data_IF_001774372099
#
_entry.id   IF_001774372099
#
_cell.length_a   1.000
_cell.length_b   1.000
_cell.length_c   1.000
_cell.angle_alpha   90.00
_cell.angle_beta   90.00
_cell.angle_gamma   90.00
#
_symmetry.space_group_name_H-M   'P 1'
#
loop_
_entity.id
_entity.type
_entity.pdbx_description
1 polymer ?
#
# COMPACT_ATOMS: atom_id res chain seq x y z
N UNK A 1 7.41 3.80 12.41
CA UNK A 1 7.46 5.08 11.54
C UNK A 1 8.67 5.91 11.37
N UNK A 2 9.22 5.50 12.15
CA UNK A 2 10.82 6.01 12.87
C UNK A 2 11.92 5.74 11.28
N UNK A 3 11.76 4.32 10.65
CA UNK A 3 12.44 3.63 9.49
C UNK A 3 12.02 4.20 8.37
N UNK A 4 11.33 5.25 8.05
CA UNK A 4 10.90 5.83 7.36
C UNK A 4 11.19 7.48 6.68
N UNK A 5 11.95 7.71 7.99
CA UNK A 5 12.40 9.09 7.86
C UNK A 5 13.25 9.67 7.12
N UNK A 6 13.08 10.76 6.36
CA UNK A 6 14.35 10.89 5.34
C UNK A 6 14.74 9.99 3.84
N UNK A 7 13.55 9.35 3.77
CA UNK A 7 13.40 8.09 2.44
C UNK A 7 11.99 9.00 1.62
N UNK A 8 12.05 8.85 0.27
CA UNK A 8 11.10 9.15 -0.90
C UNK A 8 10.03 7.79 -0.52
N UNK A 9 8.92 8.14 0.32
CA UNK A 9 7.84 7.12 0.51
C UNK A 9 7.10 7.75 -0.21
N UNK A 10 6.49 6.38 -1.07
CA UNK A 10 4.75 6.81 -1.54
C UNK A 10 3.92 5.44 -0.76
N UNK A 11 2.90 6.41 -0.34
CA UNK A 11 1.76 6.21 0.58
C UNK A 11 0.65 5.27 -0.85
N UNK A 12 0.47 4.26 -0.73
CA UNK A 12 -0.75 3.96 -1.70
C UNK A 12 -2.55 3.28 -1.09
N UNK A 13 -3.13 4.53 -1.12
CA UNK A 13 -4.04 3.74 0.00
C UNK A 13 -5.12 3.23 -1.13
N UNK A 14 -5.47 2.05 -0.73
CA UNK A 14 -6.13 1.02 -1.68
C UNK A 14 -7.38 0.56 -1.04
N UNK A 15 -7.99 -0.24 -1.73
CA UNK A 15 -8.90 -1.44 -1.61
C UNK A 15 -9.34 -2.73 -1.90
N UNK A 16 -9.63 -3.40 -1.74
CA UNK A 16 -10.51 -5.01 -2.66
C UNK A 16 -11.37 -4.41 -3.23
N UNK A 17 -12.09 -3.91 -3.18
CA UNK A 17 -13.54 -3.04 -4.11
C UNK A 17 -13.11 -2.07 -4.84
N UNK A 18 -11.91 -1.77 -5.02
CA UNK A 18 -11.53 -0.63 -5.81
C UNK A 18 -10.90 -1.23 -6.98
N UNK A 19 -11.61 -1.22 -7.99
CA UNK A 19 -10.96 -1.68 -9.41
C UNK A 19 -9.62 -1.06 -9.93
N UNK A 20 -9.34 0.35 -9.83
CA UNK A 20 -8.47 1.09 -10.62
C UNK A 20 -7.31 0.54 -9.30
N UNK A 21 -7.26 0.63 -8.06
CA UNK A 21 -6.20 0.40 -7.18
C UNK A 21 -5.43 -1.15 -6.97
N UNK A 22 -6.79 -2.06 -7.20
CA UNK A 22 -5.92 -3.29 -7.65
C UNK A 22 -5.49 -3.77 -8.31
N UNK A 23 -5.72 -2.93 -9.98
CA UNK A 23 -4.91 -2.50 -11.55
C UNK A 23 -3.50 -2.55 -10.78
N UNK A 24 -3.43 -1.30 -10.02
CA UNK A 24 -2.22 -0.37 -10.13
C UNK A 24 -1.06 -1.58 -8.69
N UNK A 25 -1.46 -2.31 -7.97
CA UNK A 25 -0.35 -3.02 -7.40
C UNK A 25 0.42 -3.87 -7.79
N UNK A 26 0.27 -4.57 -9.04
CA UNK A 26 1.71 -4.90 -9.18
C UNK A 26 2.53 -3.88 -9.88
N UNK A 27 2.38 -2.71 -10.55
CA UNK A 27 2.97 -2.13 -11.10
C UNK A 27 3.50 -1.42 -9.34
N UNK A 28 3.05 -0.77 -8.50
CA UNK A 28 3.70 -0.50 -7.59
C UNK A 28 4.75 -1.44 -6.85
N UNK A 29 4.71 -2.79 -7.05
CA UNK A 29 5.56 -3.45 -6.76
C UNK A 29 6.50 -3.56 -7.85
N UNK A 30 6.47 -3.69 -8.77
CA UNK A 30 7.97 -3.60 -9.88
C UNK A 30 8.64 -2.65 -9.65
N UNK A 31 7.75 -1.01 -9.44
CA UNK A 31 8.77 0.21 -9.07
C UNK A 31 9.20 -0.13 -7.49
N UNK A 32 8.57 -0.83 -6.73
CA UNK A 32 9.39 -1.19 -5.34
C UNK A 32 10.47 -1.77 -5.34
N UNK A 33 10.34 -3.21 -6.37
CA UNK A 33 11.73 -3.62 -6.39
C UNK A 33 12.68 -3.20 -7.02
N UNK A 34 12.55 -1.90 -8.41
CA UNK A 34 13.54 -2.14 -8.92
C UNK A 34 14.06 -0.28 -8.16
N UNK A 35 13.20 0.33 -7.14
CA UNK A 35 13.89 1.39 -6.29
C UNK A 35 14.24 0.99 -5.20
N UNK A 36 13.96 0.59 -4.59
CA UNK A 36 14.16 0.04 -2.72
C UNK A 36 15.73 0.02 -2.39
N UNK A 37 16.97 -0.68 -3.34
CA UNK A 37 17.98 -0.11 -3.25
C UNK A 37 18.57 1.78 -3.38
N UNK A 38 17.35 2.45 -4.41
CA UNK A 38 17.50 3.66 -4.20
C UNK A 38 17.12 4.77 -3.32
N UNK A 39 16.91 3.63 -2.08
CA UNK A 39 16.06 4.50 -0.69
C UNK A 39 14.18 4.75 -0.91
N UNK A 40 13.91 4.18 -2.20
CA UNK A 40 12.42 4.42 -2.09
C UNK A 40 11.71 3.54 -1.15
N UNK A 41 10.36 3.87 -0.39
CA UNK A 41 9.82 2.99 0.08
C UNK A 41 8.25 2.78 0.07
N UNK A 42 7.83 1.76 -0.25
CA UNK A 42 6.60 1.60 -0.59
C UNK A 42 5.39 1.40 0.30
N UNK A 43 4.18 2.23 1.01
CA UNK A 43 3.74 1.56 1.90
C UNK A 43 2.39 1.34 1.07
N UNK A 44 1.73 0.70 1.27
CA UNK A 44 0.10 0.17 1.01
C UNK A 44 -0.60 0.24 2.09
N UNK A 45 -2.27 1.39 2.31
CA UNK A 45 -2.87 1.28 3.30
C UNK A 45 -4.25 0.62 2.88
N UNK A 46 -4.19 -0.53 3.47
CA UNK A 46 -5.91 -0.95 2.76
C UNK A 46 -6.72 -0.76 3.89
N UNK A 47 -7.81 0.31 3.38
CA UNK A 47 -9.17 0.73 4.02
C UNK A 47 -10.50 -0.21 3.28
N UNK A 48 -10.11 -1.37 4.13
CA UNK A 48 -11.21 -2.75 3.76
C UNK A 48 -10.70 -3.21 4.95
N UNK A 49 -11.51 -4.32 5.32
CA UNK A 49 -11.95 -5.75 6.48
C UNK A 49 -10.23 -6.85 5.95
N UNK A 50 -9.94 -6.90 6.97
CA UNK A 50 -8.25 -7.80 6.53
C UNK A 50 -8.69 -9.23 5.79
N UNK A 51 -9.84 -9.68 5.92
CA UNK A 51 -10.48 -11.37 5.06
C UNK A 51 -10.31 -10.52 3.74
N UNK A 52 -10.68 -9.95 3.11
CA UNK A 52 -10.35 -9.60 1.46
C UNK A 52 -9.60 -9.38 1.03
N UNK A 53 -8.88 -8.65 2.06
CA UNK A 53 -6.86 -8.04 2.05
C UNK A 53 -6.35 -9.25 1.92
N UNK A 54 -6.66 -9.88 2.64
CA UNK A 54 -5.52 -11.54 2.62
C UNK A 54 -6.21 -12.18 1.03
N UNK A 55 -7.25 -12.64 1.10
CA UNK A 55 -7.78 -13.10 -0.14
C UNK A 55 -7.22 -12.47 -1.10
N UNK A 56 -6.89 -10.93 -1.47
CA UNK A 56 -6.61 -10.66 -2.57
C UNK A 56 -4.82 -11.06 -2.77
N UNK A 57 -4.08 -10.99 -1.48
CA UNK A 57 -2.84 -10.66 -1.07
C UNK A 57 -2.10 -12.13 -1.68
N UNK A 58 -3.50 -13.16 -1.04
CA UNK A 58 -3.25 -14.77 -1.93
C UNK A 58 -3.29 -15.00 -3.40
N UNK A 59 -4.23 -14.58 -3.66
CA UNK A 59 -3.67 -14.12 -5.41
C UNK A 59 -2.81 -13.03 -5.97
N UNK A 60 -2.73 -12.22 -5.62
CA UNK A 60 -1.65 -11.06 -6.17
C UNK A 60 -0.77 -10.64 -4.71
N UNK A 61 0.34 -11.29 -4.54
CA UNK A 61 1.31 -11.11 -3.60
C UNK A 61 2.33 -10.04 -4.13
N UNK A 62 2.40 -9.12 -3.29
CA UNK A 62 2.77 -7.79 -3.04
C UNK A 62 4.29 -7.63 -2.28
N UNK A 63 5.53 -7.08 -2.85
CA UNK A 63 6.64 -7.41 -2.16
C UNK A 63 6.89 -5.95 -0.75
N UNK A 64 6.01 -4.82 -0.98
CA UNK A 64 6.25 -3.71 -0.01
C UNK A 64 5.20 -3.98 0.81
N UNK A 65 5.41 -3.57 2.15
CA UNK A 65 4.76 -3.79 3.31
C UNK A 65 3.26 -3.35 3.08
N UNK A 66 2.29 -3.88 3.90
CA UNK A 66 0.67 -3.62 3.61
C UNK A 66 0.23 -3.48 5.22
N UNK A 67 -0.36 -2.36 5.28
CA UNK A 67 -0.85 -1.73 7.02
C UNK A 67 -2.21 -2.21 6.49
N UNK A 68 -3.61 -2.36 7.32
CA UNK A 68 -4.51 -2.43 7.61
C UNK A 68 -5.11 -1.41 8.51
N UNK A 69 -5.90 0.28 7.43
CA UNK A 69 -6.00 1.50 7.60
C UNK A 69 -7.80 1.10 8.51
N UNK A 70 -8.60 -0.07 8.06
CA UNK A 70 -9.81 0.12 8.07
C UNK A 70 -10.46 1.26 7.66
N UNK A 71 -12.09 1.43 8.35
CA UNK A 71 -12.59 2.69 7.88
C UNK A 71 -12.03 3.96 8.38
N UNK A 72 -10.88 4.03 9.91
CA UNK A 72 -10.16 5.56 9.84
C UNK A 72 -9.61 5.70 9.12
N UNK A 73 -8.71 5.26 8.35
CA UNK A 73 -7.73 4.87 7.32
C UNK A 73 -8.15 6.20 6.44
N UNK A 74 -9.62 6.15 6.19
CA UNK A 74 -9.73 7.14 5.42
C UNK A 74 -10.05 8.62 5.92
N UNK A 75 -9.59 8.82 7.00
CA UNK A 75 -9.11 9.65 8.05
C UNK A 75 -8.06 10.36 7.58
N UNK A 76 -7.36 9.25 7.90
CA UNK A 76 -5.63 9.62 7.41
C UNK A 76 -5.42 9.55 6.37
N UNK A 77 -5.93 9.55 5.53
CA UNK A 77 -6.05 9.85 3.70
C UNK A 77 -6.53 11.56 3.86
N UNK A 78 -7.35 11.72 4.71
CA UNK A 78 -7.78 13.34 4.69
C UNK A 78 -6.35 14.38 5.65
N UNK A 79 -5.90 13.41 6.18
CA UNK A 79 -5.24 14.30 6.86
C UNK A 79 -3.60 14.56 5.94
N UNK A 80 -3.26 13.65 5.12
CA UNK A 80 -2.28 13.29 4.38
C UNK A 80 -2.25 14.29 3.17
N UNK A 81 -3.53 14.92 2.73
CA UNK A 81 -3.80 15.82 1.98
C UNK A 81 -5.00 14.93 0.08
#
# INVERSE_FOLDING_TARGET
MADLRGKPLLLNFWATWCPPCVKEMPLLDAFYQTHRARGWQVVGLAVDSPTPVRAFLERVPVSFPIGLAGMEGSELSRALG
#
